data_IF_429471707004
#
_entry.id   IF_429471707004
#
_cell.length_a   1.000
_cell.length_b   1.000
_cell.length_c   1.000
_cell.angle_alpha   90.00
_cell.angle_beta   90.00
_cell.angle_gamma   90.00
#
_symmetry.space_group_name_H-M   'P 1'
#
loop_
_entity.id
_entity.type
_entity.pdbx_description
1 polymer ?
#
# COMPACT_ATOMS: atom_id res chain seq x y z
N UNK A 1 -19.28 31.28 -16.36
CA UNK A 1 -18.95 29.47 -16.43
C UNK A 1 -18.19 29.67 -15.54
N UNK A 2 -18.12 29.19 -14.10
CA UNK A 2 -16.77 28.59 -13.38
C UNK A 2 -16.40 27.57 -13.92
N UNK A 3 -14.98 27.89 -14.01
CA UNK A 3 -14.43 26.68 -14.05
C UNK A 3 -14.52 25.65 -13.54
N UNK A 4 -14.70 24.64 -13.23
CA UNK A 4 -14.73 22.82 -12.77
C UNK A 4 -12.85 22.73 -12.51
N UNK A 5 -12.68 22.88 -11.36
CA UNK A 5 -11.60 22.82 -10.49
C UNK A 5 -11.52 21.31 -10.91
N UNK A 6 -10.78 20.56 -11.58
CA UNK A 6 -10.42 19.32 -11.26
C UNK A 6 -10.00 18.74 -9.65
N UNK A 7 -10.85 18.35 -9.06
CA UNK A 7 -10.96 17.88 -7.88
C UNK A 7 -9.46 16.81 -7.99
N UNK A 8 -8.35 17.66 -7.41
CA UNK A 8 -7.25 16.17 -7.00
C UNK A 8 -7.90 15.09 -6.28
N UNK A 9 -7.87 14.39 -6.94
CA UNK A 9 -8.05 13.35 -5.90
C UNK A 9 -6.88 12.86 -5.41
N UNK A 10 -6.61 13.13 -4.13
CA UNK A 10 -4.93 12.94 -3.91
C UNK A 10 -5.50 11.43 -3.28
N UNK A 11 -5.19 10.29 -4.17
CA UNK A 11 -5.03 9.08 -3.52
C UNK A 11 -4.05 9.15 -2.30
N UNK A 12 -4.94 8.07 -1.02
CA UNK A 12 -3.89 8.33 0.12
C UNK A 12 -3.37 6.70 -0.06
N UNK A 13 -2.51 6.54 1.11
CA UNK A 13 -2.13 4.84 1.04
C UNK A 13 -2.28 4.16 2.22
N UNK A 14 -2.53 3.44 2.44
CA UNK A 14 -2.61 2.48 3.67
C UNK A 14 -1.83 1.53 3.62
N UNK A 15 -0.91 1.20 4.70
CA UNK A 15 0.38 0.75 4.98
C UNK A 15 -0.14 0.03 6.39
N UNK A 16 0.73 -1.19 6.02
CA UNK A 16 0.47 -2.51 6.67
C UNK A 16 1.87 -3.00 7.45
N UNK A 17 2.35 -3.26 8.35
CA UNK A 17 3.76 -3.45 8.97
C UNK A 17 3.69 -4.38 10.03
N UNK A 18 4.44 -5.49 9.82
CA UNK A 18 5.27 -6.38 10.25
C UNK A 18 6.66 -6.56 10.74
N UNK A 19 7.24 -6.94 11.49
CA UNK A 19 8.61 -7.25 11.89
C UNK A 19 9.82 -7.33 10.93
N UNK A 20 9.33 -7.69 9.75
CA UNK A 20 10.29 -7.96 8.36
C UNK A 20 9.65 -7.29 7.21
N UNK A 21 8.36 -6.94 7.00
CA UNK A 21 7.86 -6.73 5.63
C UNK A 21 6.87 -5.27 6.44
N UNK A 22 7.15 -4.70 5.42
CA UNK A 22 6.19 -3.74 4.78
C UNK A 22 5.28 -3.50 3.31
N UNK A 23 3.88 -3.66 3.77
CA UNK A 23 2.79 -3.56 2.73
C UNK A 23 2.13 -1.94 2.44
N UNK A 24 2.35 -1.38 1.30
CA UNK A 24 1.62 -0.35 0.74
C UNK A 24 0.66 -0.57 -0.24
N UNK A 25 -0.74 -0.28 -0.05
CA UNK A 25 -1.82 -0.50 -0.51
C UNK A 25 -2.62 1.09 -1.42
N UNK A 26 -2.70 1.01 -2.72
CA UNK A 26 -3.35 2.30 -3.08
C UNK A 26 -4.75 2.66 -2.04
N UNK A 27 -5.28 3.79 -1.42
CA UNK A 27 -6.40 3.75 -1.24
C UNK A 27 -7.03 4.54 -1.88
N UNK A 28 -7.96 3.96 -3.13
CA UNK A 28 -8.32 4.44 -4.68
C UNK A 28 -9.74 4.11 -4.32
N UNK A 29 -10.64 4.71 -3.61
CA UNK A 29 -12.42 4.77 -3.52
C UNK A 29 -12.66 4.15 -5.21
N UNK A 30 -12.20 4.64 -5.97
CA UNK A 30 -12.46 4.54 -7.34
C UNK A 30 -12.44 3.24 -8.09
N UNK A 31 -11.29 2.41 -7.33
CA UNK A 31 -10.80 1.01 -8.15
C UNK A 31 -10.95 0.07 -6.73
N UNK A 32 -12.36 -1.02 -7.13
CA UNK A 32 -12.10 -2.19 -6.41
C UNK A 32 -11.10 -3.48 -6.91
N UNK A 33 -9.45 -2.53 -7.38
CA UNK A 33 -8.70 -3.50 -8.13
C UNK A 33 -7.84 -2.76 -7.52
N UNK A 34 -6.62 -3.34 -6.73
CA UNK A 34 -5.53 -2.92 -5.53
C UNK A 34 -4.40 -4.03 -6.29
N UNK A 35 -3.19 -3.19 -6.14
CA UNK A 35 -1.84 -3.59 -6.35
C UNK A 35 -1.39 -3.22 -4.77
N UNK A 36 -0.59 -4.57 -4.47
CA UNK A 36 0.08 -4.78 -3.33
C UNK A 36 1.90 -4.65 -3.28
N UNK A 37 2.37 -3.48 -2.80
CA UNK A 37 3.72 -3.36 -2.95
C UNK A 37 4.57 -3.33 -2.05
N UNK A 38 5.38 -4.74 -1.86
CA UNK A 38 5.80 -5.73 -0.20
C UNK A 38 7.21 -5.10 -0.12
N UNK A 39 7.75 -5.12 1.01
CA UNK A 39 8.81 -4.32 1.14
C UNK A 39 9.64 -5.16 2.22
N UNK A 40 10.66 -5.96 1.97
CA UNK A 40 11.60 -6.80 2.97
C UNK A 40 12.28 -5.71 3.50
N UNK A 41 12.28 -5.99 5.09
CA UNK A 41 13.49 -5.43 5.60
C UNK A 41 14.29 -5.98 6.33
N UNK A 42 14.45 -7.47 6.15
CA UNK A 42 15.11 -8.15 7.22
C UNK A 42 16.76 -7.90 6.46
N UNK A 43 16.62 -7.13 5.35
CA UNK A 43 18.27 -7.35 4.93
C UNK A 43 18.27 -4.92 4.76
N UNK A 44 19.24 -5.19 5.60
CA UNK A 44 19.54 -3.50 6.32
C UNK A 44 20.26 -3.09 4.92
N UNK A 45 20.99 -3.42 4.20
CA UNK A 45 21.73 -2.98 3.13
C UNK A 45 21.18 -2.93 1.71
N UNK A 46 20.06 -3.99 1.53
CA UNK A 46 19.35 -3.64 0.08
C UNK A 46 17.66 -3.46 0.64
N UNK A 47 17.37 -2.44 -0.31
CA UNK A 47 15.60 -2.47 -0.43
C UNK A 47 15.84 -3.33 -1.66
N UNK A 48 14.41 -4.07 -0.85
CA UNK A 48 14.02 -5.05 -2.05
C UNK A 48 12.05 -4.88 -1.91
N UNK A 49 12.12 -4.60 -2.90
CA UNK A 49 10.27 -4.10 -3.54
C UNK A 49 10.23 -5.10 -4.48
N UNK A 50 8.77 -5.93 -3.53
CA UNK A 50 8.52 -7.11 -4.13
C UNK A 50 6.85 -6.40 -5.01
N UNK A 51 6.27 -5.94 -6.26
CA UNK A 51 5.28 -5.18 -6.50
C UNK A 51 4.57 -7.02 -6.66
N UNK A 52 3.40 -6.83 -6.20
CA UNK A 52 2.93 -8.45 -6.63
C UNK A 52 1.85 -7.53 -7.98
N UNK A 53 2.22 -8.48 -9.46
CA UNK A 53 1.98 -7.88 -10.09
C UNK A 53 -0.01 -8.48 -10.40
N UNK A 54 -0.56 -8.81 -9.54
CA UNK A 54 -1.40 -9.61 -9.06
C UNK A 54 -2.52 -8.19 -8.75
N UNK A 55 -3.63 -8.11 -10.09
CA UNK A 55 -4.67 -7.25 -9.62
C UNK A 55 -5.57 -8.09 -8.58
N UNK A 56 -6.06 -6.85 -7.55
CA UNK A 56 -6.54 -7.91 -6.27
C UNK A 56 -7.85 -7.10 -6.41
N UNK A 57 -9.20 -8.04 -6.07
CA UNK A 57 -10.55 -7.37 -5.17
C UNK A 57 -10.19 -7.14 -4.00
N UNK A 58 -11.18 -5.83 -3.22
CA UNK A 58 -11.10 -5.43 -2.29
C UNK A 58 -10.77 -6.81 -1.35
N UNK A 59 -11.90 -7.93 -1.29
CA UNK A 59 -12.08 -8.96 -0.84
C UNK A 59 -11.02 -9.96 -1.00
N UNK A 60 -9.66 -10.27 -2.04
CA UNK A 60 -9.04 -10.76 -2.02
C UNK A 60 -7.69 -9.93 -1.28
N UNK A 61 -7.65 -9.03 -1.62
CA UNK A 61 -6.57 -8.51 -0.64
C UNK A 61 -6.88 -8.30 0.52
N UNK A 62 -7.92 -8.35 1.57
CA UNK A 62 -8.00 -8.01 2.63
C UNK A 62 -8.08 -9.93 3.05
N UNK A 63 -8.57 -10.79 2.22
CA UNK A 63 -7.57 -12.18 2.62
C UNK A 63 -6.29 -12.61 2.38
N UNK A 64 -5.34 -12.21 1.54
CA UNK A 64 -4.57 -12.07 1.61
C UNK A 64 -3.52 -11.63 2.30
N UNK A 65 -4.02 -10.41 2.67
CA UNK A 65 -3.72 -9.77 4.07
C UNK A 65 -3.70 -10.55 5.74
N UNK A 66 -4.90 -11.05 5.39
CA UNK A 66 -5.09 -12.03 6.60
C UNK A 66 -4.23 -13.03 6.62
N UNK A 67 -4.27 -13.77 5.89
CA UNK A 67 -2.99 -14.47 5.28
C UNK A 67 -1.35 -14.52 6.03
N UNK A 68 -1.31 -13.47 5.63
CA UNK A 68 0.08 -12.54 5.90
C UNK A 68 0.13 -12.59 7.62
N UNK A 69 -1.30 -12.22 8.49
CA UNK A 69 -1.29 -12.26 9.62
C UNK A 69 -1.58 -10.49 10.23
N UNK A 70 -2.34 -10.06 9.54
CA UNK A 70 -3.04 -8.69 9.77
C UNK A 70 -4.27 -8.63 10.40
N UNK A 71 -5.17 -9.55 10.53
CA UNK A 71 -6.50 -9.75 10.83
C UNK A 71 -7.17 -8.65 11.49
N UNK A 72 -6.43 -8.11 12.57
CA UNK A 72 -6.87 -7.21 13.54
C UNK A 72 -5.49 -5.70 13.71
N UNK A 73 -4.72 -6.09 12.73
CA UNK A 73 -3.89 -4.50 12.34
C UNK A 73 -4.61 -3.61 11.85
N UNK A 74 -4.94 -2.42 12.74
CA UNK A 74 -5.41 -1.16 11.60
C UNK A 74 -4.45 -0.80 10.56
N UNK A 75 -4.64 -0.16 9.56
CA UNK A 75 -3.17 0.19 9.19
C UNK A 75 -3.35 1.48 8.77
N UNK A 76 -2.06 1.93 9.03
CA UNK A 76 -1.63 3.32 8.83
C UNK A 76 -1.86 4.23 7.40
N UNK A 77 -2.69 5.18 7.83
CA UNK A 77 -2.59 6.10 6.86
C UNK A 77 -1.88 7.18 6.50
N UNK A 78 -1.67 6.87 5.27
CA UNK A 78 -0.49 8.39 4.68
C UNK A 78 -1.19 9.00 3.35
N UNK A 79 -0.46 10.09 2.98
CA UNK A 79 -0.80 11.03 1.80
C UNK A 79 0.18 10.24 0.43
N UNK A 80 1.28 9.45 0.62
CA UNK A 80 2.23 9.23 -0.07
C UNK A 80 3.47 8.55 0.33
N UNK A 81 4.43 8.04 -0.77
CA UNK A 81 5.79 7.58 0.00
C UNK A 81 6.80 8.72 -0.89
N UNK A 82 7.58 9.52 0.24
CA UNK A 82 8.84 10.39 -0.29
C UNK A 82 9.21 9.55 -0.38
N UNK A 83 10.20 8.42 -0.10
CA UNK A 83 11.80 7.96 -0.71
C UNK A 83 11.91 7.10 -0.10
N UNK A 84 13.41 6.01 0.01
CA UNK A 84 13.48 5.38 0.92
C UNK A 84 14.67 5.65 0.83
N UNK A 85 15.87 5.28 2.41
CA UNK A 85 16.85 5.91 2.40
C UNK A 85 17.69 4.88 2.64
N UNK A 86 18.68 5.08 1.91
CA UNK A 86 20.23 3.93 2.20
C UNK A 86 21.04 4.86 3.23
N UNK A 87 21.67 3.97 3.91
CA UNK A 87 23.15 4.29 4.42
C UNK A 87 23.73 3.67 4.49
#
# INVERSE_FOLDING_TARGET
MASKVKNICIEKIFCYETKNFFYVIGSSSCKSKHRILKIDRRNKLHLEIECLDRIMSTGEMMSYLREQGFDTNKPTVAFGIAGFVTT
#
